data_IF_803499267664
#
_entry.id   IF_803499267664
#
_cell.length_a   1.000
_cell.length_b   1.000
_cell.length_c   1.000
_cell.angle_alpha   90.00
_cell.angle_beta   90.00
_cell.angle_gamma   90.00
#
_symmetry.space_group_name_H-M   'P 1'
#
loop_
_entity.id
_entity.type
_entity.pdbx_description
1 polymer ?
#
# COMPACT_ATOMS: atom_id res chain seq x y z
N UNK A 1 9.85 8.99 -32.10
CA UNK A 1 9.07 8.46 -31.92
C UNK A 1 8.25 7.85 -30.61
N UNK A 2 6.98 7.43 -30.42
CA UNK A 2 6.60 7.07 -28.93
C UNK A 2 5.28 6.72 -29.10
N UNK A 3 5.02 6.02 -27.67
CA UNK A 3 3.25 6.04 -27.26
C UNK A 3 2.59 7.33 -26.65
N UNK A 4 1.71 7.49 -26.68
CA UNK A 4 1.07 8.18 -25.76
C UNK A 4 -0.10 7.20 -25.24
N UNK A 5 -1.15 7.25 -23.98
CA UNK A 5 -1.88 6.85 -23.32
C UNK A 5 -2.15 8.11 -22.00
N UNK A 6 -3.23 8.34 -21.45
CA UNK A 6 -3.65 8.75 -20.23
C UNK A 6 -3.44 10.19 -20.45
N UNK A 7 -4.12 10.87 -21.87
CA UNK A 7 -3.25 12.23 -22.07
C UNK A 7 -4.69 13.18 -20.98
N UNK A 8 -4.27 13.90 -20.20
CA UNK A 8 -5.32 14.64 -19.38
C UNK A 8 -4.94 16.20 -19.53
N UNK A 9 -5.52 16.92 -20.01
CA UNK A 9 -5.67 18.75 -19.64
C UNK A 9 -6.16 19.42 -18.58
N UNK A 10 -5.69 20.26 -17.98
CA UNK A 10 -6.36 20.78 -16.84
C UNK A 10 -6.42 22.00 -16.89
N UNK A 11 -7.10 22.97 -16.82
CA UNK A 11 -7.25 24.57 -16.75
C UNK A 11 -6.36 25.21 -15.10
N UNK A 12 -6.38 24.37 -14.54
CA UNK A 12 -5.38 24.48 -12.91
C UNK A 12 -4.19 24.04 -12.92
N UNK A 13 -3.19 24.56 -12.63
CA UNK A 13 -2.10 24.04 -12.78
C UNK A 13 -2.42 23.34 -11.05
N UNK A 14 -1.49 21.49 -11.24
CA UNK A 14 -1.33 20.32 -10.66
C UNK A 14 -0.20 20.87 -9.73
N UNK A 15 -0.82 20.09 -8.66
CA UNK A 15 0.45 19.91 -7.51
C UNK A 15 1.11 18.61 -7.53
N UNK A 16 2.43 18.86 -7.14
CA UNK A 16 3.33 17.78 -7.61
C UNK A 16 2.59 16.06 -6.60
N UNK A 17 2.17 16.70 -5.76
CA UNK A 17 1.10 15.63 -4.80
C UNK A 17 -0.41 14.90 -5.67
N UNK A 18 -1.00 16.39 -6.02
CA UNK A 18 -1.45 15.94 -6.74
C UNK A 18 -1.30 15.05 -7.92
N UNK A 19 -0.37 15.13 -8.74
CA UNK A 19 0.35 14.65 -9.86
C UNK A 19 0.37 12.92 -9.52
N UNK A 20 1.45 12.97 -8.21
CA UNK A 20 1.98 11.71 -7.79
C UNK A 20 0.16 10.72 -7.51
N UNK A 21 -0.33 11.07 -6.65
CA UNK A 21 -1.54 10.92 -6.75
C UNK A 21 -2.66 10.02 -7.24
N UNK A 22 -2.25 10.37 -8.80
CA UNK A 22 -3.56 10.31 -9.74
C UNK A 22 -2.44 9.39 -11.09
N UNK A 23 -1.05 9.57 -10.61
CA UNK A 23 -0.53 8.71 -11.97
C UNK A 23 -0.76 7.56 -12.08
N UNK A 24 -1.31 6.90 -11.03
CA UNK A 24 -1.26 5.12 -11.30
C UNK A 24 -2.53 4.58 -11.49
N UNK A 25 -3.61 5.54 -11.30
CA UNK A 25 -5.20 5.53 -10.97
C UNK A 25 -5.67 6.46 -12.73
N UNK A 26 -7.02 5.67 -12.98
CA UNK A 26 -8.25 6.40 -13.58
C UNK A 26 -8.74 7.43 -13.12
N UNK A 27 -8.63 8.38 -13.79
CA UNK A 27 -9.50 9.60 -13.51
C UNK A 27 -10.93 9.36 -13.59
N UNK A 28 -12.46 9.60 -12.73
CA UNK A 28 -14.30 9.75 -12.94
C UNK A 28 -14.15 10.52 -13.96
N UNK A 29 -13.25 11.76 -14.31
CA UNK A 29 -13.48 12.63 -15.40
C UNK A 29 -14.59 13.61 -15.05
N UNK A 30 -15.36 14.25 -14.18
CA UNK A 30 -15.50 15.30 -13.20
C UNK A 30 -14.72 15.66 -12.23
N UNK A 31 -13.65 15.72 -12.28
CA UNK A 31 -12.44 16.56 -11.49
C UNK A 31 -12.44 17.95 -11.85
N UNK A 32 -12.53 18.41 -10.83
CA UNK A 32 -12.30 19.98 -10.95
C UNK A 32 -11.52 20.61 -11.53
N UNK A 33 -11.59 21.29 -12.80
CA UNK A 33 -10.44 21.88 -13.85
C UNK A 33 -10.04 20.84 -14.35
N UNK A 34 -10.77 19.68 -15.13
CA UNK A 34 -9.86 18.81 -15.82
C UNK A 34 -10.82 19.29 -17.32
N UNK A 35 -10.14 19.39 -18.06
CA UNK A 35 -10.75 20.12 -19.59
C UNK A 35 -11.10 19.41 -20.30
N UNK A 36 -9.94 18.25 -20.22
CA UNK A 36 -10.20 17.14 -20.72
C UNK A 36 -9.04 16.04 -20.83
N UNK A 37 -9.55 14.78 -21.37
CA UNK A 37 -9.46 13.50 -20.43
C UNK A 37 -9.54 12.15 -21.76
N UNK A 38 -8.07 12.06 -22.40
CA UNK A 38 -8.22 11.04 -23.55
C UNK A 38 -7.23 9.91 -22.91
N UNK A 39 -8.18 8.90 -22.67
CA UNK A 39 -8.06 7.50 -22.04
C UNK A 39 -6.87 6.90 -23.25
N UNK A 40 -7.09 6.88 -24.11
CA UNK A 40 -6.56 6.65 -25.56
C UNK A 40 -6.90 4.96 -25.63
N UNK A 41 -7.99 4.36 -25.40
CA UNK A 41 -8.51 3.27 -25.24
C UNK A 41 -9.64 2.65 -26.45
N UNK A 42 -10.47 3.87 -27.14
CA UNK A 42 -10.80 3.18 -28.27
C UNK A 42 -10.27 1.88 -29.25
N UNK A 43 -9.17 1.93 -29.39
CA UNK A 43 -9.06 0.90 -29.44
C UNK A 43 -8.85 0.80 -30.81
N UNK A 44 -9.43 1.46 -31.85
CA UNK A 44 -9.38 1.29 -33.52
C UNK A 44 -10.08 3.00 -33.88
N UNK A 45 -10.21 3.04 -35.33
CA UNK A 45 -10.46 3.92 -35.85
C UNK A 45 -9.68 5.69 -35.84
N UNK A 46 -9.99 6.60 -35.79
CA UNK A 46 -9.53 7.97 -35.81
C UNK A 46 -10.05 8.51 -34.79
N UNK A 47 -11.16 7.99 -33.90
CA UNK A 47 -11.64 8.82 -32.73
C UNK A 47 -11.20 8.88 -31.63
N UNK A 48 -11.03 9.74 -31.06
CA UNK A 48 -10.43 9.91 -29.56
C UNK A 48 -11.32 10.44 -28.73
N UNK A 49 -11.69 9.99 -28.05
CA UNK A 49 -12.83 9.83 -26.79
C UNK A 49 -12.04 11.05 -25.15
N UNK A 50 -13.13 11.56 -25.42
CA UNK A 50 -13.05 12.83 -23.99
C UNK A 50 -13.95 12.05 -23.34
N UNK A 51 -13.14 11.11 -22.13
CA UNK A 51 -13.53 11.08 -20.96
C UNK A 51 -13.84 11.68 -19.48
N UNK A 52 -13.45 13.06 -19.97
CA UNK A 52 -14.23 14.07 -19.38
C UNK A 52 -15.84 14.84 -19.48
N UNK A 53 -16.42 15.26 -18.48
CA UNK A 53 -17.81 15.95 -19.05
C UNK A 53 -17.65 17.00 -19.91
N UNK A 54 -16.36 17.28 -20.85
CA UNK A 54 -16.72 18.27 -21.71
C UNK A 54 -16.84 18.15 -23.13
N UNK A 55 -16.73 17.07 -23.34
CA UNK A 55 -17.23 16.23 -24.64
C UNK A 55 -16.43 16.99 -26.15
N UNK A 56 -15.10 17.05 -25.27
CA UNK A 56 -13.94 17.82 -26.14
C UNK A 56 -13.16 16.53 -27.33
N UNK A 57 -14.22 15.63 -27.77
CA UNK A 57 -13.57 14.72 -28.50
C UNK A 57 -13.19 15.18 -29.90
N UNK A 58 -11.81 14.28 -30.21
CA UNK A 58 -11.02 14.61 -30.83
C UNK A 58 -11.34 13.85 -31.83
N UNK A 59 -10.13 13.67 -33.68
CA UNK A 59 -10.08 13.25 -34.64
C UNK A 59 -8.45 13.08 -34.73
N UNK A 60 -8.03 11.68 -34.17
CA UNK A 60 -6.37 11.68 -34.69
C UNK A 60 -6.32 11.65 -36.05
N UNK A 61 -4.78 12.19 -36.75
CA UNK A 61 -4.65 12.50 -38.38
C UNK A 61 -3.79 11.26 -38.48
N UNK A 62 -3.67 10.53 -39.62
CA UNK A 62 -2.67 9.78 -40.06
C UNK A 62 -3.04 8.48 -38.67
N UNK A 63 -3.48 8.50 -38.43
CA UNK A 63 -4.15 6.76 -37.57
C UNK A 63 -4.71 5.78 -38.33
N UNK A 64 -4.25 4.83 -38.36
CA UNK A 64 -5.04 3.39 -38.66
C UNK A 64 -5.08 2.40 -37.68
N UNK A 65 -5.38 1.52 -37.61
CA UNK A 65 -5.97 0.15 -36.41
C UNK A 65 -4.80 -0.31 -36.34
N UNK A 66 -3.77 -0.64 -37.14
CA UNK A 66 -2.50 -0.85 -36.73
C UNK A 66 -1.73 -0.22 -35.77
N UNK A 67 -1.46 1.00 -35.80
CA UNK A 67 -1.36 1.92 -34.97
C UNK A 67 -1.23 2.04 -33.60
N UNK A 68 -2.76 1.42 -33.05
CA UNK A 68 -3.50 1.00 -31.78
C UNK A 68 -2.32 0.18 -31.11
N UNK A 69 -1.96 0.21 -29.84
CA UNK A 69 -1.21 -0.75 -29.51
C UNK A 69 -1.86 -0.88 -28.03
N UNK A 70 -1.29 -2.07 -27.34
CA UNK A 70 -1.94 -2.50 -25.95
C UNK A 70 -0.84 -1.84 -24.91
N UNK A 71 -1.33 -1.07 -24.14
CA UNK A 71 -0.56 -0.14 -23.02
C UNK A 71 -0.11 -1.04 -22.33
N UNK A 72 1.29 -0.56 -21.69
CA UNK A 72 2.06 -1.40 -20.63
C UNK A 72 2.41 -0.02 -19.36
N UNK A 73 1.58 1.13 -19.64
CA UNK A 73 1.81 2.53 -18.70
C UNK A 73 0.96 1.66 -17.46
N UNK A 74 1.77 1.89 -16.16
CA UNK A 74 1.15 1.16 -14.94
C UNK A 74 0.04 1.76 -14.46
N UNK A 75 -0.76 1.88 -14.84
CA UNK A 75 -2.08 2.18 -14.34
C UNK A 75 -3.12 1.38 -14.08
N UNK A 76 -4.18 1.55 -13.09
CA UNK A 76 -5.30 0.65 -13.34
C UNK A 76 -6.52 0.96 -12.73
N UNK A 77 -7.13 0.22 -12.64
CA UNK A 77 -8.41 0.23 -11.93
C UNK A 77 -8.57 -0.36 -10.55
N UNK A 78 -8.08 0.69 -9.51
CA UNK A 78 -8.27 -0.11 -8.10
C UNK A 78 -9.46 -0.19 -7.50
N UNK A 79 -9.79 -0.92 -6.50
CA UNK A 79 -11.22 -1.27 -6.05
C UNK A 79 -11.64 0.33 -5.40
N UNK A 80 -13.36 0.57 -5.73
CA UNK A 80 -13.39 1.79 -4.87
C UNK A 80 -12.75 1.63 -2.84
N UNK A 81 -12.61 2.88 -2.51
CA UNK A 81 -12.00 2.49 -1.62
C UNK A 81 -10.96 2.37 -1.10
N UNK A 82 -9.99 2.11 -1.87
CA UNK A 82 -8.82 0.99 -1.73
C UNK A 82 -7.77 2.22 -2.67
N UNK A 83 -8.18 3.28 -3.35
CA UNK A 83 -6.74 4.68 -3.86
C UNK A 83 -6.33 5.64 -3.38
N UNK A 84 -6.43 5.56 -1.96
CA UNK A 84 -5.50 6.46 -1.11
C UNK A 84 -3.46 5.95 -1.16
N UNK A 85 -3.35 6.89 -1.68
CA UNK A 85 -2.12 6.67 -1.91
C UNK A 85 -1.18 5.87 -2.62
N UNK A 86 -1.92 5.47 -4.12
CA UNK A 86 -1.38 4.46 -5.03
C UNK A 86 -0.59 4.54 -5.77
N UNK A 87 0.37 3.60 -5.72
CA UNK A 87 1.81 3.60 -6.41
C UNK A 87 1.84 2.55 -6.83
N UNK A 88 2.96 2.83 -7.72
CA UNK A 88 2.98 1.39 -8.88
C UNK A 88 4.66 0.83 -8.65
N UNK A 89 4.92 -0.65 -8.70
CA UNK A 89 5.81 -1.41 -8.83
C UNK A 89 5.67 -1.48 -10.54
N UNK A 90 6.91 -1.03 -11.09
CA UNK A 90 6.95 -1.10 -12.85
C UNK A 90 8.26 -1.18 -13.35
N UNK A 91 8.97 -0.79 -14.62
CA UNK A 91 9.94 -0.97 -14.93
C UNK A 91 10.70 0.06 -14.67
N UNK A 92 10.33 1.25 -14.19
CA UNK A 92 10.48 2.86 -14.03
C UNK A 92 11.14 2.47 -12.79
N UNK A 93 10.44 1.82 -12.02
CA UNK A 93 11.18 1.39 -10.25
C UNK A 93 12.40 0.55 -11.02
N UNK A 94 13.03 0.25 -11.45
CA UNK A 94 14.33 -0.14 -11.67
C UNK A 94 14.83 -1.57 -10.66
N UNK A 95 15.42 -1.56 -9.68
CA UNK A 95 15.51 -2.28 -8.57
C UNK A 95 15.42 -1.69 -7.58
N UNK A 96 14.88 -0.14 -7.18
CA UNK A 96 14.90 0.94 -5.99
C UNK A 96 12.91 0.12 -5.48
N UNK A 97 13.18 0.45 -3.74
CA UNK A 97 11.75 0.26 -4.02
C UNK A 97 10.78 1.06 -4.34
N UNK A 98 9.76 0.77 -4.91
CA UNK A 98 8.42 1.89 -5.26
C UNK A 98 8.29 2.57 -4.35
N UNK A 99 7.72 4.13 -4.39
CA UNK A 99 7.59 4.80 -3.28
C UNK A 99 5.97 3.94 -2.55
N UNK A 100 6.36 4.58 -1.76
CA UNK A 100 5.32 4.00 -0.11
C UNK A 100 4.10 4.61 -0.50
N UNK A 101 2.69 3.10 -0.23
CA UNK A 101 1.59 3.61 -0.38
C UNK A 101 1.65 4.01 1.24
N UNK A 102 1.39 5.03 2.12
CA UNK A 102 1.44 4.37 3.29
C UNK A 102 1.94 3.43 4.27
N UNK A 103 3.18 3.03 3.83
CA UNK A 103 3.98 2.11 4.53
C UNK A 103 4.28 0.73 3.55
N UNK A 104 3.25 0.81 2.98
CA UNK A 104 3.83 -0.74 2.34
C UNK A 104 4.41 -0.09 0.77
N UNK A 105 5.74 -0.20 0.71
CA UNK A 105 6.95 -0.69 -0.28
C UNK A 105 7.23 -2.10 -1.02
N UNK A 106 7.57 -1.87 -2.31
CA UNK A 106 7.91 -3.29 -3.03
C UNK A 106 9.30 -2.91 -3.88
N UNK A 107 10.12 -4.05 -3.92
CA UNK A 107 11.01 -3.97 -4.82
C UNK A 107 11.46 -5.50 -5.82
N UNK A 108 12.09 -5.30 -6.55
CA UNK A 108 12.17 -6.86 -7.23
C UNK A 108 14.24 -6.54 -7.46
N UNK A 109 14.50 -7.86 -7.51
CA UNK A 109 16.31 -8.03 -7.72
C UNK A 109 16.43 -7.85 -9.17
N UNK A 110 15.55 -7.45 -10.20
CA UNK A 110 15.91 -7.70 -11.64
C UNK A 110 14.29 -6.68 -11.80
N UNK A 111 14.77 -5.44 -12.94
CA UNK A 111 13.69 -4.72 -13.11
C UNK A 111 12.72 -5.67 -14.24
N UNK A 112 11.74 -5.30 -13.89
CA UNK A 112 10.49 -5.50 -14.69
C UNK A 112 10.56 -5.49 -16.25
N UNK A 113 10.23 -6.08 -17.18
CA UNK A 113 9.25 -5.69 -18.57
C UNK A 113 8.44 -5.21 -18.60
N UNK A 114 8.46 -4.36 -19.37
CA UNK A 114 6.94 -2.90 -19.73
C UNK A 114 6.07 -3.82 -19.08
N UNK A 115 5.58 -4.92 -20.01
CA UNK A 115 4.47 -6.23 -19.68
C UNK A 115 4.25 -6.66 -17.80
N UNK A 116 5.16 -6.55 -17.04
CA UNK A 116 4.98 -6.68 -15.58
C UNK A 116 5.01 -5.71 -14.76
N UNK A 117 3.80 -5.07 -14.31
CA UNK A 117 3.98 -4.27 -13.09
C UNK A 117 2.94 -4.79 -12.01
N UNK A 118 2.76 -3.82 -11.03
CA UNK A 118 1.86 -4.14 -9.85
C UNK A 118 1.26 -2.60 -9.65
N UNK A 119 0.28 -1.94 -9.62
CA UNK A 119 -0.51 -1.36 -8.91
C UNK A 119 -1.03 -1.05 -7.77
N UNK A 120 -0.92 -0.11 -6.70
CA UNK A 120 -1.40 -0.80 -5.51
C UNK A 120 -2.24 0.55 -4.74
N UNK A 121 -2.72 0.83 -3.69
CA UNK A 121 -3.14 1.57 -2.75
C UNK A 121 -4.11 1.14 -2.13
N UNK A 122 -4.35 2.30 -0.81
CA UNK A 122 -5.23 1.74 0.55
C UNK A 122 -6.01 2.06 0.96
N UNK A 123 -6.60 1.75 1.64
CA UNK A 123 -8.32 2.06 2.21
C UNK A 123 -8.51 3.34 3.61
N UNK A 124 -7.21 3.92 3.25
CA UNK A 124 -6.74 5.36 4.38
C UNK A 124 -7.42 5.04 5.55
N UNK A 125 -6.61 3.75 6.26
CA UNK A 125 -7.47 3.35 7.53
C UNK A 125 -5.71 2.86 8.62
N UNK A 126 -6.24 3.52 9.71
CA UNK A 126 -4.72 3.20 10.28
C UNK A 126 -5.42 2.39 11.77
N UNK A 127 -4.63 1.85 12.43
CA UNK A 127 -4.78 1.05 13.76
C UNK A 127 -4.46 -0.13 13.71
N UNK A 128 -5.46 -1.36 14.84
CA UNK A 128 -5.63 -2.27 14.04
C UNK A 128 -6.60 -3.36 14.36
N UNK A 129 -6.78 -4.58 13.75
CA UNK A 129 -8.16 -4.99 13.72
C UNK A 129 -8.51 -6.58 13.97
N UNK A 130 -9.19 -7.28 14.77
CA UNK A 130 -9.10 -8.13 15.39
C UNK A 130 -10.39 -9.44 14.25
N UNK A 131 -10.64 -8.42 13.34
CA UNK A 131 -11.71 -9.12 12.15
C UNK A 131 -11.09 -9.81 11.12
N UNK A 132 -11.72 -10.72 10.33
CA UNK A 132 -11.09 -11.28 9.59
C UNK A 132 -9.80 -12.44 9.22
N UNK A 133 -9.63 -12.47 10.51
CA UNK A 133 -8.77 -13.21 11.05
C UNK A 133 -8.07 -15.09 10.36
N UNK A 134 -7.23 -15.43 9.49
CA UNK A 134 -7.11 -17.10 9.55
C UNK A 134 -6.46 -17.15 10.97
N UNK A 135 -6.29 -18.43 11.26
CA UNK A 135 -5.84 -19.32 12.24
C UNK A 135 -4.81 -18.99 12.56
N UNK A 136 -4.24 -18.98 13.75
CA UNK A 136 -2.61 -18.79 14.28
C UNK A 136 -2.18 -17.26 13.86
N UNK A 137 -3.24 -16.05 13.68
CA UNK A 137 -3.28 -14.74 13.77
C UNK A 137 -4.07 -14.00 14.97
N UNK A 138 -3.43 -13.40 15.81
CA UNK A 138 -4.46 -12.66 17.18
C UNK A 138 -4.61 -11.57 16.29
N UNK A 139 -3.58 -10.55 15.90
CA UNK A 139 -4.35 -9.01 14.89
C UNK A 139 -3.75 -8.89 13.35
N UNK A 140 -4.50 -8.16 13.12
CA UNK A 140 -3.60 -7.07 11.81
C UNK A 140 -3.83 -5.77 11.83
N UNK A 141 -3.15 -5.28 10.89
CA UNK A 141 -2.95 -4.33 10.44
C UNK A 141 -4.89 -4.15 10.12
N UNK A 142 -5.27 -2.53 10.69
CA UNK A 142 -6.52 -1.98 10.26
C UNK A 142 -6.66 -1.32 8.61
N UNK A 143 -5.21 -1.50 8.26
CA UNK A 143 -4.94 -0.42 7.03
C UNK A 143 -4.67 -2.08 5.94
N UNK A 144 -5.32 -1.83 4.84
CA UNK A 144 -5.40 -2.99 3.95
C UNK A 144 -5.18 -2.04 2.68
N UNK A 145 -4.54 -3.28 1.77
CA UNK A 145 -3.65 -2.64 0.70
C UNK A 145 -4.35 -3.27 -0.66
N UNK A 146 -5.26 -2.66 -1.61
CA UNK A 146 -5.40 -3.88 -2.78
C UNK A 146 -4.18 -3.66 -3.90
N UNK A 147 -3.71 -5.05 -4.22
CA UNK A 147 -2.83 -4.89 -5.28
C UNK A 147 -3.72 -5.29 -6.74
N UNK A 148 -2.96 -4.61 -7.97
CA UNK A 148 -3.58 -4.82 -9.08
C UNK A 148 -2.71 -5.23 -9.73
N UNK A 149 -2.35 -6.87 -10.55
CA UNK A 149 -1.22 -7.16 -10.64
C UNK A 149 -1.36 -7.25 -12.59
N UNK A 150 -0.53 -6.94 -13.29
CA UNK A 150 -0.47 -7.44 -14.48
C UNK A 150 0.82 -8.20 -14.72
N UNK A 151 0.32 -9.33 -15.44
CA UNK A 151 0.72 -10.54 -16.22
C UNK A 151 1.56 -11.67 -15.15
N UNK A 152 2.70 -11.08 -14.41
CA UNK A 152 3.56 -11.85 -13.75
C UNK A 152 4.64 -11.13 -12.71
N UNK A 153 4.59 -10.61 -10.94
CA UNK A 153 5.10 -9.76 -10.15
C UNK A 153 5.53 -11.07 -9.16
N UNK A 154 6.94 -11.10 -8.93
CA UNK A 154 7.79 -11.66 -7.95
C UNK A 154 8.41 -10.39 -7.04
N UNK A 155 8.41 -10.13 -5.94
CA UNK A 155 8.64 -9.02 -5.37
C UNK A 155 9.07 -9.00 -3.84
N UNK A 156 9.91 -8.54 -3.71
CA UNK A 156 9.90 -8.30 -1.84
C UNK A 156 8.69 -7.29 -1.46
N UNK A 157 8.33 -7.24 -0.45
CA UNK A 157 7.14 -6.31 0.26
C UNK A 157 7.72 -6.27 1.32
N UNK A 158 7.34 -4.72 1.53
CA UNK A 158 8.17 -4.44 3.22
C UNK A 158 7.34 -3.65 3.71
N UNK A 159 6.69 -3.90 4.83
CA UNK A 159 5.45 -2.65 5.42
C UNK A 159 6.09 -2.46 6.52
N UNK A 160 5.95 -0.77 6.74
CA UNK A 160 6.18 -0.41 7.80
C UNK A 160 4.91 -0.48 9.01
N UNK A 161 5.47 -0.85 10.22
CA UNK A 161 4.32 -1.03 10.87
C UNK A 161 3.37 0.90 11.27
N UNK A 162 4.65 1.53 11.76
CA UNK A 162 4.38 3.14 12.16
C UNK A 162 3.13 3.31 11.02
N UNK A 163 3.95 3.17 10.04
CA UNK A 163 2.71 3.77 9.07
C UNK A 163 1.26 3.00 8.63
N UNK A 164 1.39 1.68 8.96
CA UNK A 164 -0.17 0.90 8.44
C UNK A 164 -0.54 1.03 9.65
N UNK A 165 -0.30 1.17 10.99
CA UNK A 165 -1.35 1.08 12.11
C UNK A 165 -1.29 2.78 13.19
N UNK A 166 -0.64 3.44 12.44
CA UNK A 166 -0.53 4.86 13.40
C UNK A 166 0.06 4.58 14.81
N UNK A 167 0.79 3.42 15.07
CA UNK A 167 1.37 3.21 16.44
C UNK A 167 3.59 3.12 16.02
N UNK A 168 4.01 3.50 17.12
CA UNK A 168 5.05 3.62 17.50
C UNK A 168 5.28 2.65 18.18
N UNK A 169 6.11 1.41 17.31
CA UNK A 169 6.77 -0.01 17.73
C UNK A 169 7.79 -0.34 17.35
N UNK A 170 8.73 -1.04 18.94
CA UNK A 170 9.79 -1.49 18.21
C UNK A 170 9.36 -3.02 18.06
N UNK A 171 9.56 -3.66 16.76
CA UNK A 171 9.08 -4.84 16.21
C UNK A 171 9.58 -6.07 16.84
N UNK A 172 9.36 -7.06 17.03
CA UNK A 172 9.64 -8.14 17.67
C UNK A 172 10.58 -8.93 16.34
N UNK A 173 10.26 -10.24 16.16
CA UNK A 173 11.15 -11.16 15.40
C UNK A 173 10.39 -10.83 14.22
N UNK A 174 11.02 -11.25 12.97
CA UNK A 174 10.49 -10.75 11.81
C UNK A 174 10.06 -11.71 11.22
N UNK A 175 9.70 -13.35 11.51
CA UNK A 175 9.16 -13.95 11.49
C UNK A 175 7.70 -14.43 11.75
N UNK A 176 7.77 -13.83 13.03
CA UNK A 176 6.30 -13.49 13.57
C UNK A 176 4.98 -12.90 13.33
N UNK A 177 5.78 -12.00 12.43
CA UNK A 177 4.73 -11.29 11.11
C UNK A 177 4.21 -12.19 10.04
N UNK A 178 3.28 -12.04 9.82
CA UNK A 178 2.77 -12.59 8.47
C UNK A 178 2.71 -11.78 7.17
N UNK A 179 2.48 -11.85 6.14
CA UNK A 179 1.91 -11.19 5.11
C UNK A 179 0.69 -11.73 5.05
N UNK A 180 -0.65 -11.09 4.70
CA UNK A 180 -1.58 -11.98 4.92
C UNK A 180 -2.32 -11.58 3.93
N UNK A 181 -3.07 -12.09 3.03
CA UNK A 181 -4.03 -11.88 1.88
C UNK A 181 -5.51 -12.43 1.65
N UNK A 182 -5.89 -12.37 0.70
CA UNK A 182 -7.63 -12.52 0.24
C UNK A 182 -7.72 -11.80 -0.73
N UNK A 183 -8.79 -12.31 -1.58
CA UNK A 183 -9.34 -12.20 -3.26
C UNK A 183 -10.17 -11.24 -3.12
N UNK A 184 -11.27 -10.78 -2.06
CA UNK A 184 -12.10 -10.13 -2.07
C UNK A 184 -11.77 -9.08 -0.83
N UNK A 185 -12.76 -8.34 -1.06
CA UNK A 185 -13.01 -7.16 0.20
C UNK A 185 -13.77 -7.62 1.79
N UNK A 186 -14.14 -8.76 2.14
CA UNK A 186 -14.74 -9.70 3.03
C UNK A 186 -14.19 -11.09 3.27
N UNK A 187 -14.20 -11.47 4.57
CA UNK A 187 -14.33 -13.12 5.01
C UNK A 187 -12.40 -13.20 5.33
N UNK A 188 -12.50 -13.87 6.09
CA UNK A 188 -10.95 -13.84 6.58
C UNK A 188 -9.85 -14.38 5.76
N UNK A 189 -8.88 -13.78 6.17
CA UNK A 189 -7.46 -13.71 5.02
C UNK A 189 -6.70 -15.08 5.32
N UNK A 190 -5.69 -15.21 4.77
CA UNK A 190 -5.29 -16.34 4.50
C UNK A 190 -3.37 -15.94 4.90
N UNK A 191 -2.64 -16.54 5.31
CA UNK A 191 -1.23 -16.56 5.60
C UNK A 191 -0.73 -16.34 4.04
N UNK A 192 0.08 -15.50 3.44
CA UNK A 192 0.58 -15.44 2.31
C UNK A 192 2.13 -15.93 2.79
N UNK A 193 2.58 -14.73 3.38
CA UNK A 193 4.14 -15.18 3.50
C UNK A 193 4.37 -15.08 5.23
N UNK A 194 5.60 -15.55 5.49
CA UNK A 194 6.29 -14.67 6.99
C UNK A 194 7.30 -14.16 6.51
N UNK A 195 7.63 -13.27 7.64
CA UNK A 195 8.51 -11.93 7.15
C UNK A 195 9.58 -12.69 7.54
N UNK A 196 10.61 -12.27 6.28
CA UNK A 196 12.13 -12.83 5.89
C UNK A 196 13.03 -11.92 6.90
N UNK A 197 13.07 -10.82 6.92
CA UNK A 197 13.93 -9.95 8.09
C UNK A 197 12.98 -8.34 8.60
N UNK A 198 13.55 -7.37 9.39
CA UNK A 198 13.49 -6.53 9.13
C UNK A 198 14.32 -5.12 9.22
N UNK A 199 14.06 -4.19 9.42
CA UNK A 199 14.50 -3.23 9.84
C UNK A 199 13.70 -1.94 10.50
N UNK A 200 14.37 -1.66 11.87
CA UNK A 200 13.50 -1.00 12.69
C UNK A 200 11.87 -1.61 13.15
N UNK A 201 10.95 -1.23 12.80
CA UNK A 201 9.26 -1.47 12.43
C UNK A 201 9.04 -1.99 11.24
N UNK A 202 10.20 -1.81 9.66
CA UNK A 202 9.52 -2.17 8.63
C UNK A 202 9.96 -3.81 8.69
N UNK A 203 8.80 -4.70 8.17
CA UNK A 203 9.14 -5.72 7.79
C UNK A 203 9.07 -5.88 6.52
N UNK A 204 9.76 -7.09 5.81
CA UNK A 204 10.27 -7.54 4.70
C UNK A 204 9.74 -8.95 4.40
N UNK A 205 9.05 -9.16 3.62
CA UNK A 205 8.26 -10.76 2.89
C UNK A 205 9.23 -10.90 1.89
N UNK A 206 10.03 -11.90 1.71
CA UNK A 206 10.71 -11.62 0.24
C UNK A 206 10.40 -13.03 -0.55
N UNK A 207 10.53 -12.22 -2.06
CA UNK A 207 9.94 -13.50 -2.95
C UNK A 207 8.13 -13.79 -2.90
N UNK A 208 7.55 -12.39 -2.63
CA UNK A 208 5.72 -12.83 -2.66
C UNK A 208 5.46 -13.14 -3.99
N UNK A 209 5.39 -14.00 -4.49
CA UNK A 209 4.36 -14.30 -5.80
C UNK A 209 2.81 -13.02 -5.83
N UNK A 210 2.86 -11.49 -6.67
CA UNK A 210 1.63 -11.29 -6.43
C UNK A 210 -0.02 -11.78 -6.88
N UNK A 211 -0.86 -11.26 -6.84
CA UNK A 211 -1.91 -11.38 -7.59
C UNK A 211 -3.06 -10.28 -7.54
N UNK A 212 -4.01 -10.09 -7.87
CA UNK A 212 -5.17 -9.44 -7.49
C UNK A 212 -5.34 -9.78 -6.11
N UNK A 213 -5.25 -9.07 -5.03
CA UNK A 213 -5.07 -9.29 -3.67
C UNK A 213 -5.14 -7.97 -2.77
N UNK A 214 -6.07 -8.48 -1.51
CA UNK A 214 -5.59 -7.30 -1.07
C UNK A 214 -4.81 -8.15 0.22
N UNK A 215 -3.88 -6.89 0.59
CA UNK A 215 -2.60 -7.24 1.72
C UNK A 215 -3.10 -6.86 2.81
N UNK A 216 -2.43 -7.21 4.20
CA UNK A 216 -2.86 -6.29 5.68
C UNK A 216 -1.15 -7.45 6.47
N UNK A 217 -0.84 -6.66 6.75
CA UNK A 217 0.21 -7.29 8.20
C UNK A 217 -0.22 -8.19 9.47
N UNK A 218 0.10 -9.44 9.54
CA UNK A 218 -0.56 -10.19 10.86
C UNK A 218 0.80 -10.56 11.84
N UNK A 219 -0.05 -10.39 12.98
CA UNK A 219 0.56 -10.98 14.35
C UNK A 219 0.53 -12.02 14.34
N UNK A 220 1.53 -13.49 14.89
CA UNK A 220 1.20 -14.35 15.03
C UNK A 220 1.11 -15.05 16.66
N UNK A 221 -0.13 -15.79 17.09
CA UNK A 221 -0.38 -15.87 18.20
C UNK A 221 1.29 -16.25 19.28
N UNK A 222 0.89 -15.95 20.52
CA UNK A 222 2.02 -16.48 20.95
C UNK A 222 3.43 -15.92 20.82
N UNK A 223 3.57 -14.90 20.34
CA UNK A 223 4.91 -14.39 19.46
C UNK A 223 5.52 -13.23 20.00
N UNK A 224 6.70 -12.56 20.01
CA UNK A 224 7.08 -11.53 20.21
C UNK A 224 6.67 -10.39 19.30
N UNK A 225 5.96 -10.52 18.27
CA UNK A 225 5.21 -9.40 17.09
C UNK A 225 4.39 -8.49 17.95
N UNK A 226 4.43 -7.37 17.70
CA UNK A 226 3.82 -6.29 18.24
C UNK A 226 3.13 -5.30 16.59
N UNK A 227 1.91 -5.44 16.99
CA UNK A 227 1.18 -4.51 15.90
C UNK A 227 0.53 -3.30 16.79
N UNK A 228 0.59 -3.22 18.10
CA UNK A 228 0.04 -2.27 19.12
C UNK A 228 0.56 -1.89 19.63
N UNK A 229 0.61 -0.87 20.46
CA UNK A 229 1.26 -0.46 21.74
C UNK A 229 1.45 -1.34 22.76
N UNK A 230 3.00 -1.75 22.82
CA UNK A 230 3.26 -2.51 24.68
C UNK A 230 4.60 -1.77 24.98
N UNK A 231 4.08 -2.52 26.33
CA UNK A 231 5.15 -1.98 27.41
C UNK A 231 5.90 -3.52 28.02
N UNK A 232 6.78 -3.62 27.39
CA UNK A 232 7.90 -4.55 27.83
C UNK A 232 8.04 -4.32 29.24
N UNK A 233 8.05 -4.99 30.45
CA UNK A 233 8.17 -5.35 31.77
C UNK A 233 9.12 -6.44 32.10
N UNK A 234 10.19 -6.64 32.03
CA UNK A 234 11.32 -7.59 32.48
C UNK A 234 12.25 -6.92 33.63
N UNK A 235 12.83 -8.48 34.58
CA UNK A 235 13.34 -8.68 35.66
C UNK A 235 13.25 -9.48 36.54
N UNK A 236 14.11 -10.29 37.04
CA UNK A 236 13.84 -11.57 37.69
C UNK A 236 13.31 -11.46 39.18
N UNK A 237 13.94 -10.07 39.69
CA UNK A 237 13.21 -9.68 41.36
C UNK A 237 12.14 -9.31 41.50
N UNK A 238 10.70 -9.63 40.26
CA UNK A 238 9.53 -8.96 40.55
C UNK A 238 9.46 -7.71 40.29
N UNK A 239 7.99 -7.43 40.01
CA UNK A 239 7.94 -5.99 38.97
C UNK A 239 6.78 -5.45 40.19
N UNK A 240 7.10 -4.25 40.76
CA UNK A 240 5.45 -3.84 41.63
C UNK A 240 5.54 -2.28 40.94
N UNK A 241 4.01 -3.09 39.87
CA UNK A 241 3.44 -1.75 39.93
C UNK A 241 2.55 -1.03 40.92
N UNK A 242 2.97 0.58 41.16
CA UNK A 242 2.70 1.34 42.08
C UNK A 242 1.22 1.47 41.58
N UNK A 243 -0.25 1.50 42.00
CA UNK A 243 -1.19 1.67 41.55
C UNK A 243 -1.78 2.28 42.90
N UNK A 244 -1.58 3.52 43.06
CA UNK A 244 -2.41 4.01 43.80
C UNK A 244 -2.50 5.63 43.77
N UNK A 245 -4.02 6.26 43.21
CA UNK A 245 -4.49 7.63 43.28
C UNK A 245 -3.94 7.91 43.76
N UNK A 246 -2.88 8.51 44.27
CA UNK A 246 -2.24 10.03 45.01
C UNK A 246 -3.28 11.25 44.28
N UNK A 247 -3.97 12.02 45.34
CA UNK A 247 -4.08 12.96 44.82
C UNK A 247 -3.01 13.91 45.80
N UNK A 248 -2.02 13.92 45.41
CA UNK A 248 -1.39 14.80 46.01
C UNK A 248 0.36 14.73 45.44
N UNK A 249 1.59 15.49 45.84
CA UNK A 249 2.32 15.31 45.46
C UNK A 249 3.28 14.20 45.93
N UNK A 250 4.17 13.26 44.96
CA UNK A 250 5.11 12.16 45.44
C UNK A 250 6.42 12.84 46.63
N UNK A 251 6.62 12.94 47.44
CA UNK A 251 7.60 13.36 48.23
C UNK A 251 8.45 12.11 48.02
N UNK A 252 9.89 12.39 47.99
CA UNK A 252 10.96 11.75 47.50
C UNK A 252 11.32 10.32 48.84
N UNK A 253 11.03 10.75 49.85
CA UNK A 253 11.23 9.47 50.94
C UNK A 253 9.88 8.06 50.24
N UNK A 254 9.94 8.11 49.65
CA UNK A 254 9.01 6.49 49.22
C UNK A 254 10.22 5.88 48.17
N UNK A 255 11.17 7.17 48.12
CA UNK A 255 12.62 6.43 46.89
C UNK A 255 14.15 6.13 47.85
N UNK A 256 13.45 5.83 48.88
CA UNK A 256 14.88 4.72 49.75
C UNK A 256 15.33 3.50 49.05
N UNK A 257 16.51 3.79 48.89
CA UNK A 257 17.22 2.48 48.49
C UNK A 257 16.76 1.22 48.58
N UNK A 258 15.70 0.56 48.03
CA UNK A 258 15.85 -0.59 48.20
C UNK A 258 16.90 -1.42 46.96
N UNK A 259 17.81 -2.07 48.02
CA UNK A 259 18.87 -2.99 47.42
C UNK A 259 18.41 -4.60 48.33
#
# INVERSE_FOLDING_TARGET
DGYLDEVRIWSVARTAAQIADNIHVLLDGDETGLEAYYKMSDGSGTTVTDNSDNSNTGTMVNMDNNDWVTSYAPISTLTSGYTTDAEALWKGSGTSASDASDGLTMVVGTALTDANFAVFGNNNTEGTSTSDLPSGIEVRSARIWYVDESSTVAADVTIDISDATGYTVTAGTASDYKLLNRAGTSGDFSILASGSSKSGDAVTFSSVSLSDEYLAIGQATDSDAYLSPHVTISGDDGFRMMSSPIAGTVYDDILGDLW
#
